data_IF_591207115935
#
_entry.id   IF_591207115935
#
_cell.length_a   1.000
_cell.length_b   1.000
_cell.length_c   1.000
_cell.angle_alpha   90.00
_cell.angle_beta   90.00
_cell.angle_gamma   90.00
#
_symmetry.space_group_name_H-M   'P 1'
#
loop_
_entity.id
_entity.type
_entity.pdbx_description
1 polymer ?
#
# COMPACT_ATOMS: atom_id res chain seq x y z
N UNK A 1 -19.37 -16.91 32.82
CA UNK A 1 -18.16 -17.55 33.15
C UNK A 1 -18.51 -16.59 34.72
N UNK A 2 -18.42 -18.17 35.34
CA UNK A 2 -17.93 -17.47 37.10
C UNK A 2 -16.62 -17.96 37.37
N UNK A 3 -15.75 -16.74 37.59
CA UNK A 3 -14.21 -16.99 37.55
C UNK A 3 -13.98 -15.93 38.61
N UNK A 4 -13.32 -16.47 39.70
CA UNK A 4 -12.96 -15.93 41.11
C UNK A 4 -11.67 -14.86 40.21
N UNK A 5 -11.21 -13.62 41.29
CA UNK A 5 -10.17 -12.78 40.57
C UNK A 5 -9.06 -13.70 40.66
N UNK A 6 -7.96 -13.41 39.49
CA UNK A 6 -6.84 -14.29 39.65
C UNK A 6 -6.95 -15.64 39.55
N UNK A 7 -7.77 -16.34 38.92
CA UNK A 7 -8.15 -17.52 38.19
C UNK A 7 -8.50 -17.53 37.41
N UNK A 8 -8.57 -18.81 36.36
CA UNK A 8 -8.42 -19.44 35.38
C UNK A 8 -9.17 -20.68 34.73
N UNK A 9 -10.06 -20.04 33.87
CA UNK A 9 -11.05 -20.80 33.26
C UNK A 9 -10.95 -21.30 31.94
N UNK A 10 -10.99 -22.81 31.77
CA UNK A 10 -11.20 -23.17 30.30
C UNK A 10 -12.47 -23.20 30.03
N UNK A 11 -12.80 -23.06 28.48
CA UNK A 11 -13.93 -22.63 27.79
C UNK A 11 -13.98 -23.62 26.48
N UNK A 12 -14.33 -24.53 26.30
CA UNK A 12 -14.56 -25.31 25.03
C UNK A 12 -15.48 -24.31 24.78
N UNK A 13 -15.09 -24.07 23.00
CA UNK A 13 -15.56 -23.77 22.43
C UNK A 13 -16.25 -24.10 21.28
N UNK A 14 -16.99 -24.20 20.51
CA UNK A 14 -17.39 -25.18 19.41
C UNK A 14 -17.51 -24.35 18.25
N UNK A 15 -16.50 -24.29 17.33
CA UNK A 15 -16.34 -23.39 16.21
C UNK A 15 -16.45 -24.05 14.90
N UNK A 16 -17.26 -24.14 14.00
CA UNK A 16 -17.77 -24.74 13.39
C UNK A 16 -16.64 -24.98 11.93
N UNK A 17 -16.88 -25.70 11.30
CA UNK A 17 -15.51 -26.28 10.23
C UNK A 17 -14.96 -25.07 9.34
N UNK A 18 -14.15 -24.76 9.45
CA UNK A 18 -13.40 -23.41 9.34
C UNK A 18 -13.23 -24.18 7.72
N UNK A 19 -12.96 -23.00 6.61
CA UNK A 19 -12.43 -22.87 4.94
C UNK A 19 -10.90 -22.56 5.22
N UNK A 20 -10.30 -24.07 4.74
CA UNK A 20 -9.03 -23.60 4.60
C UNK A 20 -8.61 -22.31 3.74
N UNK A 21 -9.50 -21.94 2.68
CA UNK A 21 -9.16 -21.07 1.22
C UNK A 21 -9.84 -19.51 2.24
N UNK A 22 -10.09 -19.12 3.05
CA UNK A 22 -10.48 -18.06 3.78
C UNK A 22 -9.87 -17.74 4.90
N UNK A 23 -9.80 -16.55 5.11
CA UNK A 23 -9.38 -15.90 6.56
C UNK A 23 -10.28 -15.92 7.65
N UNK A 24 -9.98 -16.60 8.60
CA UNK A 24 -11.17 -17.06 9.87
C UNK A 24 -10.34 -16.90 11.27
N UNK A 25 -10.99 -15.47 11.55
CA UNK A 25 -11.07 -14.73 13.13
C UNK A 25 -12.02 -14.98 14.13
N UNK A 26 -11.52 -15.07 15.22
CA UNK A 26 -12.09 -16.10 16.63
C UNK A 26 -12.26 -14.07 17.04
N UNK A 27 -13.44 -13.41 17.61
CA UNK A 27 -13.40 -12.34 17.75
C UNK A 27 -14.33 -12.79 19.18
N UNK A 28 -13.17 -12.42 20.67
CA UNK A 28 -14.15 -12.73 21.90
C UNK A 28 -14.24 -11.06 22.61
N UNK A 29 -15.54 -11.28 23.09
CA UNK A 29 -15.78 -9.83 23.83
C UNK A 29 -16.36 -10.19 25.11
N UNK A 30 -15.61 -9.98 25.91
CA UNK A 30 -15.68 -9.68 27.36
C UNK A 30 -16.73 -8.66 27.84
N UNK A 31 -18.18 -8.79 28.66
CA UNK A 31 -19.00 -7.64 28.26
C UNK A 31 -19.49 -8.31 30.22
N UNK A 32 -19.99 -7.25 31.09
CA UNK A 32 -20.50 -6.66 32.08
C UNK A 32 -21.63 -7.70 32.15
N UNK A 33 -22.35 -8.29 32.98
CA UNK A 33 -23.57 -9.16 33.28
C UNK A 33 -24.16 -7.64 33.58
N UNK A 34 -23.57 -7.23 34.90
CA UNK A 34 -24.90 -6.28 35.07
C UNK A 34 -23.78 -4.75 35.43
N UNK A 35 -24.55 -3.38 35.43
CA UNK A 35 -24.42 -2.47 35.43
C UNK A 35 -22.99 -1.93 36.79
N UNK A 36 -22.71 -1.63 36.21
CA UNK A 36 -21.22 -1.40 37.30
C UNK A 36 -20.69 -0.01 37.06
N UNK A 37 -20.76 0.88 38.35
CA UNK A 37 -20.90 1.96 38.24
C UNK A 37 -21.17 2.70 37.03
N UNK A 38 -20.84 4.10 36.25
CA UNK A 38 -21.39 4.13 35.31
C UNK A 38 -21.21 3.70 33.77
N UNK A 39 -21.12 2.36 34.06
CA UNK A 39 -21.00 1.45 32.75
C UNK A 39 -22.30 0.22 32.83
N UNK A 40 -23.19 0.31 31.54
CA UNK A 40 -24.21 -0.16 31.64
C UNK A 40 -23.88 -1.75 31.50
N UNK A 41 -24.91 -2.62 32.42
CA UNK A 41 -24.99 -3.53 31.54
C UNK A 41 -24.84 -4.11 30.36
N UNK A 42 -23.91 -5.14 29.85
CA UNK A 42 -23.24 -5.63 28.28
C UNK A 42 -22.44 -4.79 27.82
N UNK A 43 -21.69 -3.88 28.62
CA UNK A 43 -20.60 -2.69 28.10
C UNK A 43 -19.54 -3.86 28.15
N UNK A 44 -18.87 -3.32 27.00
CA UNK A 44 -17.55 -4.34 26.42
C UNK A 44 -16.38 -3.99 27.13
N UNK A 45 -16.00 -4.52 28.19
CA UNK A 45 -14.70 -4.24 29.00
C UNK A 45 -13.67 -4.95 28.45
N UNK A 46 -13.35 -5.75 28.10
CA UNK A 46 -12.29 -6.35 26.52
C UNK A 46 -12.52 -6.97 25.22
N UNK A 47 -11.61 -7.04 24.56
CA UNK A 47 -11.87 -7.67 23.05
C UNK A 47 -11.07 -7.97 23.02
N UNK A 48 -10.56 -9.70 22.58
CA UNK A 48 -9.34 -10.53 21.79
C UNK A 48 -9.59 -10.57 20.66
N UNK A 49 -9.01 -10.71 19.39
CA UNK A 49 -8.83 -11.32 18.43
C UNK A 49 -8.12 -12.62 17.59
N UNK A 50 -8.28 -13.75 17.93
CA UNK A 50 -7.61 -14.47 17.51
C UNK A 50 -7.66 -15.06 16.40
N UNK A 51 -5.96 -15.37 15.91
CA UNK A 51 -6.16 -15.96 14.24
C UNK A 51 -6.18 -17.35 13.79
N UNK A 52 -7.90 -18.09 13.55
CA UNK A 52 -7.47 -19.54 13.03
C UNK A 52 -7.23 -20.13 12.14
N UNK A 53 -7.20 -19.27 11.07
CA UNK A 53 -6.72 -19.25 9.79
C UNK A 53 -6.45 -17.62 9.49
N UNK A 54 -5.11 -17.77 8.82
CA UNK A 54 -4.21 -16.71 8.78
C UNK A 54 -5.07 -16.09 7.21
N UNK A 55 -5.03 -15.01 6.92
CA UNK A 55 -5.49 -13.98 5.10
C UNK A 55 -3.99 -14.42 4.57
N UNK A 56 -4.50 -15.63 3.42
CA UNK A 56 -3.12 -15.35 2.42
C UNK A 56 -3.76 -14.80 1.16
N UNK A 57 -2.99 -13.40 0.93
CA UNK A 57 -2.93 -12.52 0.09
C UNK A 57 -2.77 -13.13 -1.89
N UNK A 58 -4.02 -13.01 -1.93
CA UNK A 58 -4.00 -13.76 -3.37
C UNK A 58 -2.67 -13.27 -4.03
N UNK A 59 -2.02 -14.30 -5.14
CA UNK A 59 -1.29 -13.84 -5.65
C UNK A 59 -1.49 -12.91 -6.59
N UNK A 60 -1.00 -11.45 -6.77
CA UNK A 60 -1.21 -10.72 -7.91
C UNK A 60 -0.68 -11.18 -9.03
N UNK A 61 -1.44 -12.28 -9.96
CA UNK A 61 -1.75 -12.39 -10.89
C UNK A 61 -1.75 -11.58 -12.12
N UNK A 62 -0.52 -10.81 -12.89
CA UNK A 62 -0.84 -9.69 -14.02
C UNK A 62 -0.45 -10.18 -14.69
N UNK A 63 -0.82 -12.09 -15.00
CA UNK A 63 -1.10 -12.51 -16.42
C UNK A 63 -1.98 -11.16 -17.43
N UNK A 64 -1.77 -11.52 -18.88
CA UNK A 64 -2.58 -11.12 -19.51
C UNK A 64 -4.05 -11.32 -19.40
N UNK A 65 -5.34 -10.79 -19.32
CA UNK A 65 -6.68 -11.41 -19.06
C UNK A 65 -6.65 -12.20 -20.64
N UNK A 66 -6.86 -13.19 -20.62
CA UNK A 66 -7.31 -13.68 -21.80
C UNK A 66 -8.99 -13.43 -22.25
N UNK A 67 -9.30 -13.11 -23.61
CA UNK A 67 -10.57 -12.65 -23.56
C UNK A 67 -10.55 -14.18 -24.32
N UNK A 68 -12.24 -15.08 -24.64
CA UNK A 68 -12.28 -16.11 -24.40
C UNK A 68 -12.61 -15.88 -26.42
N UNK A 69 -10.97 -16.67 -26.88
CA UNK A 69 -11.01 -16.65 -28.06
C UNK A 69 -10.53 -15.71 -28.86
N UNK A 70 -9.37 -14.37 -28.60
CA UNK A 70 -9.11 -13.17 -29.00
C UNK A 70 -7.62 -13.64 -28.69
N UNK A 71 -6.55 -13.23 -29.14
CA UNK A 71 -5.04 -13.45 -28.68
C UNK A 71 -4.95 -12.26 -27.92
N UNK A 72 -4.17 -12.26 -26.88
CA UNK A 72 -3.48 -11.28 -26.09
C UNK A 72 -2.47 -10.45 -26.56
N UNK A 73 -2.86 -9.48 -26.66
CA UNK A 73 -2.31 -7.85 -27.39
C UNK A 73 -1.97 -7.41 -26.41
N UNK A 74 -0.25 -7.29 -26.29
CA UNK A 74 0.39 -6.19 -25.69
C UNK A 74 -0.20 -4.50 -25.56
N UNK A 75 -0.65 -3.68 -24.62
CA UNK A 75 -0.55 -2.23 -24.69
C UNK A 75 0.44 -1.96 -25.59
N UNK A 76 -0.30 -0.88 -26.94
CA UNK A 76 0.56 -0.33 -27.65
C UNK A 76 1.52 1.03 -26.69
N UNK A 77 2.54 0.97 -27.33
CA UNK A 77 3.75 2.04 -26.89
C UNK A 77 3.91 3.07 -27.80
N UNK A 78 3.51 4.40 -27.34
CA UNK A 78 3.92 5.69 -28.21
C UNK A 78 5.16 6.10 -27.78
N UNK A 79 6.01 6.46 -27.92
CA UNK A 79 7.67 6.72 -27.94
C UNK A 79 7.52 8.37 -28.62
N UNK A 80 6.91 8.74 -29.19
CA UNK A 80 7.33 10.12 -30.45
C UNK A 80 6.91 11.21 -29.19
N UNK A 81 6.67 10.52 -28.09
CA UNK A 81 6.50 12.28 -27.36
C UNK A 81 7.32 12.69 -26.43
N UNK A 82 8.35 13.71 -26.55
CA UNK A 82 9.32 13.90 -26.20
C UNK A 82 9.42 13.97 -24.62
N UNK A 83 8.36 14.67 -23.79
CA UNK A 83 7.83 14.43 -22.65
C UNK A 83 7.46 13.09 -21.96
N UNK A 84 6.71 12.21 -22.61
CA UNK A 84 5.68 11.40 -22.26
C UNK A 84 6.01 9.78 -23.05
N UNK A 85 5.93 8.95 -21.93
CA UNK A 85 6.06 7.60 -22.71
C UNK A 85 4.44 7.39 -22.75
N UNK A 86 3.49 7.20 -23.31
CA UNK A 86 2.08 6.80 -23.31
C UNK A 86 2.08 5.33 -23.74
N UNK A 87 0.96 4.73 -23.01
CA UNK A 87 0.97 3.43 -22.83
C UNK A 87 -0.86 3.32 -23.56
N UNK A 88 -0.90 2.82 -24.37
CA UNK A 88 -2.67 2.60 -24.46
C UNK A 88 -2.71 1.17 -24.59
N UNK A 89 -4.23 0.82 -23.93
CA UNK A 89 -4.83 -0.52 -24.06
C UNK A 89 -6.30 -0.20 -24.92
N UNK A 90 -7.52 -1.38 -24.91
CA UNK A 90 -8.50 -1.23 -25.31
C UNK A 90 -9.57 -0.17 -24.73
N UNK A 91 -8.93 -0.33 -23.40
CA UNK A 91 -9.80 0.96 -22.43
C UNK A 91 -9.51 1.29 -21.79
N UNK A 92 -7.65 1.70 -21.90
CA UNK A 92 -7.06 2.73 -20.83
C UNK A 92 -6.22 3.54 -21.19
N UNK A 93 -5.69 4.46 -20.87
CA UNK A 93 -4.50 5.27 -21.18
C UNK A 93 -3.66 5.30 -19.76
N UNK A 94 -2.11 5.39 -19.92
CA UNK A 94 -1.30 5.65 -19.15
C UNK A 94 -0.25 6.42 -19.87
N UNK A 95 0.42 7.79 -18.83
CA UNK A 95 1.49 8.67 -19.49
C UNK A 95 1.99 8.20 -18.16
N UNK A 96 3.93 8.15 -18.36
CA UNK A 96 4.64 8.49 -17.84
C UNK A 96 5.86 9.77 -18.09
N UNK A 97 5.52 10.62 -17.40
CA UNK A 97 6.69 11.43 -17.20
C UNK A 97 8.21 11.02 -17.70
N UNK A 98 8.71 11.50 -18.69
CA UNK A 98 10.22 10.90 -18.69
C UNK A 98 11.35 11.40 -18.52
N UNK A 99 11.09 12.69 -17.85
CA UNK A 99 11.72 13.69 -16.79
C UNK A 99 12.12 12.72 -15.50
N UNK A 100 10.89 12.66 -14.85
CA UNK A 100 10.66 11.87 -13.84
C UNK A 100 10.83 10.39 -13.22
N UNK A 101 10.24 10.32 -14.50
CA UNK A 101 10.04 8.18 -14.77
C UNK A 101 8.89 8.13 -13.56
N UNK A 102 8.10 8.89 -13.72
CA UNK A 102 6.44 8.33 -12.87
C UNK A 102 5.36 8.24 -13.28
N UNK A 103 4.85 7.74 -13.12
CA UNK A 103 3.44 7.70 -13.52
C UNK A 103 2.13 8.88 -13.01
N UNK A 104 2.05 9.68 -14.37
CA UNK A 104 1.70 11.19 -14.22
C UNK A 104 0.13 11.43 -14.62
N UNK A 105 -0.38 10.40 -15.06
CA UNK A 105 -1.58 9.97 -16.37
C UNK A 105 -2.07 8.76 -15.88
N UNK A 106 -3.53 8.26 -15.63
CA UNK A 106 -4.36 6.96 -15.34
C UNK A 106 -5.26 7.13 -15.81
N UNK A 107 -5.82 7.06 -16.63
CA UNK A 107 -7.13 6.53 -17.30
C UNK A 107 -8.09 5.28 -17.59
N UNK A 108 -9.08 5.25 -17.16
CA UNK A 108 -9.52 3.82 -17.50
C UNK A 108 -10.98 3.93 -18.04
N UNK A 109 -11.47 3.27 -18.84
CA UNK A 109 -13.21 3.86 -19.26
C UNK A 109 -13.30 4.97 -19.18
N UNK A 110 -12.64 6.07 -19.94
CA UNK A 110 -12.80 7.46 -19.96
C UNK A 110 -12.66 8.05 -18.70
N UNK A 111 -12.82 7.35 -17.36
CA UNK A 111 -12.49 7.73 -16.24
C UNK A 111 -10.78 8.56 -15.69
N UNK A 112 -10.66 9.76 -15.50
CA UNK A 112 -9.13 9.81 -14.86
C UNK A 112 -9.30 9.53 -13.00
N UNK A 113 -7.82 8.57 -12.99
CA UNK A 113 -7.92 7.95 -11.80
C UNK A 113 -6.93 9.12 -10.78
N UNK A 114 -6.16 9.83 -11.42
CA UNK A 114 -5.53 11.30 -11.19
C UNK A 114 -5.62 12.31 -10.96
N UNK A 115 -5.27 13.13 -10.62
CA UNK A 115 -5.10 14.53 -11.16
C UNK A 115 -4.47 15.36 -11.88
N UNK A 116 -5.18 16.56 -12.35
CA UNK A 116 -4.07 16.82 -13.42
C UNK A 116 -2.99 17.25 -12.84
N UNK A 117 -1.30 17.30 -13.45
CA UNK A 117 -0.07 17.39 -12.95
C UNK A 117 0.05 16.61 -11.43
N UNK A 118 -0.83 15.62 -11.67
CA UNK A 118 -0.25 14.84 -10.17
C UNK A 118 0.63 13.74 -10.91
N UNK A 119 1.40 13.23 -10.08
CA UNK A 119 2.41 12.19 -9.99
C UNK A 119 1.96 11.15 -8.98
N UNK A 120 2.38 9.21 -9.73
CA UNK A 120 2.52 8.31 -8.39
C UNK A 120 4.38 8.50 -7.79
N UNK A 121 4.50 9.72 -7.17
CA UNK A 121 5.59 9.50 -6.63
C UNK A 121 6.12 8.78 -5.41
N UNK A 122 7.06 8.61 -5.08
CA UNK A 122 7.84 7.61 -3.65
C UNK A 122 7.63 8.71 -2.77
N UNK A 123 7.71 8.80 -1.58
CA UNK A 123 7.08 9.47 -0.24
C UNK A 123 8.02 8.56 0.68
N UNK A 124 8.86 9.38 1.63
CA UNK A 124 9.30 9.02 2.63
C UNK A 124 9.20 9.50 3.98
N UNK A 125 7.98 10.62 3.92
CA UNK A 125 7.68 11.69 4.73
C UNK A 125 6.35 11.74 4.87
N UNK A 126 5.60 11.99 6.52
CA UNK A 126 4.63 12.48 7.09
C UNK A 126 4.60 13.55 7.62
N UNK A 127 3.89 14.17 7.71
CA UNK A 127 3.41 15.18 8.98
C UNK A 127 4.24 15.02 10.51
N UNK A 128 4.89 15.46 11.23
CA UNK A 128 5.04 15.14 12.26
C UNK A 128 4.05 15.14 13.99
N UNK A 129 4.03 13.94 14.71
CA UNK A 129 3.04 14.48 15.32
C UNK A 129 3.54 15.05 16.51
N UNK A 130 2.61 15.63 17.50
CA UNK A 130 3.57 16.04 18.67
C UNK A 130 4.39 15.26 19.82
N UNK A 131 4.19 14.40 19.49
CA UNK A 131 5.66 13.11 19.80
C UNK A 131 6.57 13.26 19.11
N UNK A 132 6.63 13.17 17.30
CA UNK A 132 7.70 13.39 17.17
C UNK A 132 8.20 14.90 17.03
N UNK A 133 7.85 16.19 17.58
CA UNK A 133 8.16 16.78 17.87
C UNK A 133 8.79 17.32 19.40
N UNK A 134 8.19 16.55 20.02
CA UNK A 134 9.13 16.37 21.58
C UNK A 134 10.27 15.42 21.42
N UNK A 135 10.26 14.22 20.35
CA UNK A 135 11.62 13.65 20.15
C UNK A 135 12.70 14.58 19.52
N UNK A 136 11.75 15.30 18.75
CA UNK A 136 12.70 16.18 17.72
C UNK A 136 12.98 15.39 16.70
N UNK A 137 12.37 14.40 16.04
CA UNK A 137 12.64 13.26 14.64
C UNK A 137 12.00 14.59 13.91
N UNK A 138 11.56 15.40 13.72
CA UNK A 138 11.51 16.01 12.55
C UNK A 138 12.92 16.62 11.55
N UNK A 139 13.40 17.04 12.79
CA UNK A 139 15.13 17.42 12.62
C UNK A 139 15.70 15.75 12.37
N UNK A 140 15.70 15.01 13.09
CA UNK A 140 16.63 14.26 13.19
C UNK A 140 16.55 13.26 11.49
N UNK A 141 15.29 12.96 10.91
CA UNK A 141 14.61 12.77 9.98
C UNK A 141 14.47 13.29 8.43
N UNK A 142 14.88 14.80 8.91
CA UNK A 142 14.99 16.03 7.84
C UNK A 142 15.53 15.52 6.76
N UNK A 143 16.55 14.64 6.24
CA UNK A 143 16.88 14.39 5.28
C UNK A 143 15.96 13.43 4.08
N UNK A 144 14.72 12.51 4.95
CA UNK A 144 13.69 11.90 4.37
C UNK A 144 12.60 13.03 3.38
N UNK A 145 12.60 13.96 4.09
CA UNK A 145 11.64 14.87 3.56
C UNK A 145 11.81 15.63 2.29
N UNK A 146 13.17 15.50 2.11
CA UNK A 146 13.97 15.64 0.52
C UNK A 146 15.56 15.03 0.42
N UNK A 147 15.07 13.40 -0.23
CA UNK A 147 16.17 12.38 -0.42
C UNK A 147 16.98 12.86 -1.25
N UNK A 148 17.00 13.94 -1.80
CA UNK A 148 17.56 13.75 -3.42
C UNK A 148 17.41 13.09 -4.48
N UNK A 149 16.32 12.44 -4.63
CA UNK A 149 15.64 12.01 -6.13
C UNK A 149 16.48 12.07 -7.21
N UNK A 150 17.02 11.63 -8.09
CA UNK A 150 17.32 11.81 -9.16
C UNK A 150 17.60 10.98 -10.21
N UNK A 151 16.60 11.28 -11.27
CA UNK A 151 16.36 9.55 -12.14
C UNK A 151 17.46 9.25 -12.88
N UNK A 152 18.11 8.24 -13.11
CA UNK A 152 19.40 8.20 -13.81
C UNK A 152 19.25 7.12 -14.74
N UNK A 153 18.32 6.01 -14.73
CA UNK A 153 17.62 5.29 -16.20
C UNK A 153 16.49 5.53 -16.25
N UNK A 154 15.64 5.78 -17.19
CA UNK A 154 13.93 5.23 -17.76
C UNK A 154 14.21 4.49 -18.63
N UNK A 155 13.90 3.51 -18.99
CA UNK A 155 13.48 2.22 -19.72
C UNK A 155 12.15 1.51 -20.12
N UNK A 156 11.90 1.02 -20.94
CA UNK A 156 10.64 0.49 -21.13
C UNK A 156 10.59 -0.84 -21.91
N UNK A 157 10.03 -2.40 -21.81
CA UNK A 157 10.47 -3.15 -22.57
C UNK A 157 8.75 -4.26 -22.82
N UNK A 158 8.66 -4.85 -23.57
CA UNK A 158 7.43 -5.53 -23.47
C UNK A 158 7.60 -7.03 -23.48
N UNK A 159 7.41 -7.51 -22.34
CA UNK A 159 7.77 -8.79 -22.21
C UNK A 159 6.18 -9.82 -21.43
N UNK A 160 6.68 -10.85 -22.38
CA UNK A 160 4.80 -11.83 -22.13
C UNK A 160 3.72 -11.10 -22.11
N UNK A 161 4.16 -10.42 -23.64
CA UNK A 161 2.71 -9.64 -23.77
C UNK A 161 2.55 -8.47 -22.63
N UNK A 162 3.24 -7.91 -21.71
CA UNK A 162 2.73 -6.61 -21.02
C UNK A 162 4.01 -5.97 -21.05
N UNK A 163 3.39 -5.28 -20.51
CA UNK A 163 4.23 -3.50 -20.84
C UNK A 163 5.45 -3.09 -19.10
N UNK A 164 6.18 -3.39 -19.52
CA UNK A 164 7.36 -3.10 -18.46
C UNK A 164 8.17 -1.67 -18.17
N UNK A 165 7.71 -0.70 -17.28
CA UNK A 165 8.66 0.04 -17.29
C UNK A 165 9.57 0.51 -16.00
N UNK A 166 10.81 0.74 -15.98
CA UNK A 166 11.81 1.17 -15.15
C UNK A 166 12.20 1.96 -15.34
N UNK A 167 12.08 2.64 -13.97
CA UNK A 167 13.02 4.03 -13.68
C UNK A 167 14.05 3.64 -12.53
N UNK A 168 15.06 4.02 -12.15
CA UNK A 168 16.24 4.19 -11.10
C UNK A 168 16.54 5.74 -10.81
N UNK A 169 16.96 5.56 -9.84
CA UNK A 169 17.05 6.54 -9.23
C UNK A 169 18.29 7.10 -8.43
N UNK A 170 19.37 7.78 -8.28
CA UNK A 170 20.23 8.21 -6.80
C UNK A 170 19.36 8.98 -5.78
N UNK A 171 19.43 8.55 -4.68
CA UNK A 171 19.31 9.09 -3.64
C UNK A 171 20.19 10.00 -2.74
N UNK A 172 20.53 11.30 -2.91
CA UNK A 172 21.90 11.25 -2.80
C UNK A 172 22.08 12.28 -1.24
N UNK A 173 20.88 12.69 -0.82
CA UNK A 173 21.21 13.05 0.46
C UNK A 173 20.85 11.94 1.62
N UNK A 174 20.31 10.59 1.20
CA UNK A 174 20.23 9.72 1.76
C UNK A 174 21.07 8.18 1.42
N UNK A 175 22.32 9.09 0.53
CA UNK A 175 23.21 7.63 0.12
C UNK A 175 22.32 6.45 -0.09
N UNK A 176 21.41 6.30 -0.85
CA UNK A 176 20.69 5.46 -1.47
C UNK A 176 20.17 5.21 -2.76
N UNK A 177 19.85 4.22 -3.12
CA UNK A 177 19.47 3.93 -4.85
C UNK A 177 17.84 3.67 -4.73
N UNK A 178 17.14 3.95 -5.61
CA UNK A 178 15.48 3.36 -5.52
C UNK A 178 15.32 3.17 -6.68
N UNK A 179 14.87 1.90 -6.95
CA UNK A 179 14.39 1.16 -8.41
C UNK A 179 12.82 1.20 -8.34
N UNK A 180 12.11 1.52 -9.56
CA UNK A 180 10.42 1.39 -9.61
C UNK A 180 9.95 0.67 -10.79
N UNK A 181 9.26 -0.27 -10.38
CA UNK A 181 9.41 -1.41 -11.48
C UNK A 181 8.00 -0.98 -11.89
N UNK A 182 7.29 -1.12 -13.18
CA UNK A 182 5.56 -0.40 -13.45
C UNK A 182 5.37 -1.79 -14.32
N UNK A 183 4.65 -2.88 -13.96
CA UNK A 183 4.19 -3.99 -14.76
C UNK A 183 2.89 -3.71 -15.28
N UNK A 184 2.51 -3.10 -16.33
CA UNK A 184 1.29 -3.00 -17.03
C UNK A 184 0.50 -4.06 -17.70
N UNK A 185 -0.75 -4.82 -17.89
CA UNK A 185 -1.28 -5.93 -18.38
C UNK A 185 -2.17 -5.40 -19.56
N UNK A 186 -2.68 -5.94 -20.18
CA UNK A 186 -3.44 -6.06 -21.16
C UNK A 186 -4.65 -5.45 -20.93
N UNK A 187 -5.18 -5.22 -19.54
CA UNK A 187 -6.72 -4.91 -19.08
C UNK A 187 -6.40 -3.23 -18.15
N UNK A 188 -5.15 -2.78 -18.21
CA UNK A 188 -4.62 -1.49 -18.08
C UNK A 188 -4.51 -1.45 -16.03
N UNK A 189 -4.28 -3.03 -15.69
CA UNK A 189 -3.68 -2.87 -14.53
C UNK A 189 -2.50 -2.99 -14.17
N UNK A 190 -1.85 -2.17 -13.04
CA UNK A 190 -1.00 -1.66 -13.31
C UNK A 190 0.03 -2.33 -11.46
N UNK A 191 0.93 -3.02 -11.70
CA UNK A 191 2.12 -3.36 -10.27
C UNK A 191 3.08 -2.58 -10.90
N UNK A 192 2.64 -1.92 -9.11
CA UNK A 192 4.05 -0.56 -8.50
C UNK A 192 5.08 -1.83 -8.18
N UNK A 193 6.27 -1.69 -8.40
CA UNK A 193 6.88 -2.75 -6.90
C UNK A 193 7.93 -1.36 -7.11
N UNK A 194 8.42 -0.98 -5.81
CA UNK A 194 9.04 -0.17 -5.11
C UNK A 194 10.33 -0.79 -3.97
N UNK A 195 11.79 -0.48 -4.84
CA UNK A 195 12.97 -1.19 -3.88
C UNK A 195 13.55 -0.07 -3.37
N UNK A 196 14.30 0.14 -2.38
CA UNK A 196 15.67 0.61 -2.34
C UNK A 196 16.32 -0.20 -1.71
N UNK A 197 17.94 0.26 -2.33
CA UNK A 197 19.10 -0.39 -1.77
C UNK A 197 20.24 1.17 -1.12
N UNK A 198 20.07 1.13 0.25
CA UNK A 198 20.87 2.20 0.79
C UNK A 198 22.13 1.50 1.23
N UNK A 199 23.38 2.00 1.25
CA UNK A 199 24.60 2.04 1.43
C UNK A 199 24.55 1.52 2.71
N UNK A 200 25.48 0.39 3.09
CA UNK A 200 25.33 0.09 4.57
C UNK A 200 26.55 0.73 5.23
N UNK A 201 27.20 1.45 4.82
CA UNK A 201 28.12 2.11 5.26
C UNK A 201 27.97 3.64 5.67
N UNK A 202 26.41 4.59 5.00
CA UNK A 202 26.04 5.50 5.59
C UNK A 202 25.32 5.66 6.14
N UNK A 203 26.03 6.39 7.39
CA UNK A 203 25.35 7.13 8.57
C UNK A 203 23.94 7.76 8.42
N UNK A 204 23.05 7.45 7.82
CA UNK A 204 21.70 7.58 7.71
C UNK A 204 20.44 7.54 8.42
N UNK A 205 19.31 8.51 9.50
CA UNK A 205 18.14 7.72 10.28
C UNK A 205 17.52 7.27 9.88
N UNK A 206 16.66 7.09 10.27
CA UNK A 206 15.43 6.37 10.41
C UNK A 206 14.72 6.94 9.38
N UNK A 207 13.54 6.30 8.73
CA UNK A 207 12.72 7.36 7.90
C UNK A 207 11.28 7.37 8.46
N UNK A 208 10.26 8.29 8.20
CA UNK A 208 8.61 7.76 9.36
C UNK A 208 8.51 7.06 8.06
N UNK A 209 8.23 6.87 7.46
CA UNK A 209 7.69 6.29 5.93
C UNK A 209 8.44 5.41 4.81
N UNK A 210 8.04 4.34 4.05
CA UNK A 210 8.39 3.68 2.80
C UNK A 210 6.75 3.42 2.05
N UNK A 211 6.37 4.29 0.92
CA UNK A 211 5.50 4.33 -0.10
C UNK A 211 5.31 5.34 -1.06
N UNK A 212 4.59 5.35 -1.57
CA UNK A 212 4.36 6.11 -2.63
C UNK A 212 3.04 7.01 -2.29
N UNK A 213 2.58 7.99 -2.58
CA UNK A 213 1.42 9.12 -3.15
C UNK A 213 1.34 9.49 -4.11
N UNK A 214 -0.33 9.34 -4.33
CA UNK A 214 -0.59 10.13 -5.18
C UNK A 214 -1.97 10.89 -5.17
N UNK A 215 -2.31 11.84 -5.78
CA UNK A 215 -3.57 12.28 -5.97
C UNK A 215 -4.58 12.20 -6.67
N UNK A 216 -5.93 11.81 -6.55
CA UNK A 216 -7.11 11.37 -7.05
C UNK A 216 -8.13 12.57 -7.40
N UNK A 217 -8.97 12.51 -8.53
CA UNK A 217 -9.90 13.47 -8.57
C UNK A 217 -11.04 13.48 -7.28
N UNK A 218 -11.21 14.60 -7.01
CA UNK A 218 -12.40 14.47 -5.68
C UNK A 218 -13.83 14.04 -5.63
N UNK A 219 -13.75 13.18 -6.33
CA UNK A 219 -14.96 12.77 -6.72
C UNK A 219 -14.53 11.26 -5.77
N UNK A 220 -13.53 11.01 -5.68
CA UNK A 220 -13.39 9.38 -5.25
C UNK A 220 -13.09 9.74 -3.99
N UNK A 221 -14.63 9.97 -2.85
CA UNK A 221 -14.64 10.27 -1.29
C UNK A 221 -14.39 9.46 -0.53
N UNK A 222 -14.79 7.88 -1.37
CA UNK A 222 -14.67 7.11 -0.38
C UNK A 222 -13.62 6.24 -0.48
N UNK A 223 -13.16 5.70 0.81
CA UNK A 223 -12.06 4.51 0.75
C UNK A 223 -12.39 3.35 1.47
N UNK A 224 -12.61 2.33 0.66
CA UNK A 224 -12.71 1.08 1.48
C UNK A 224 -11.55 0.05 1.51
N UNK A 225 -10.89 -0.44 2.64
CA UNK A 225 -9.77 -1.51 2.61
C UNK A 225 -10.09 -2.24 3.57
N UNK A 226 -9.44 -3.46 3.40
CA UNK A 226 -9.36 -4.57 4.31
C UNK A 226 -7.95 -4.82 4.90
N UNK A 227 -7.95 -4.48 6.09
CA UNK A 227 -6.75 -4.74 6.73
C UNK A 227 -6.95 -4.58 8.26
N UNK A 228 -5.67 -4.13 9.19
CA UNK A 228 -5.70 -3.82 10.09
C UNK A 228 -5.76 -2.65 10.71
N UNK A 229 -7.03 -2.40 11.30
CA UNK A 229 -7.49 -1.00 11.91
C UNK A 229 -6.63 0.07 12.11
N UNK A 230 -6.67 1.47 12.66
CA UNK A 230 -5.67 2.25 12.74
C UNK A 230 -5.21 1.75 13.79
N UNK A 231 -3.65 1.60 13.27
CA UNK A 231 -2.36 0.74 14.12
C UNK A 231 -2.04 1.32 15.67
N UNK A 232 -2.50 2.46 15.73
CA UNK A 232 -2.83 3.15 17.48
C UNK A 232 -3.24 2.23 18.56
N UNK A 233 -3.99 1.64 17.67
CA UNK A 233 -5.15 0.88 18.74
C UNK A 233 -5.17 -0.77 18.61
N UNK A 234 -4.47 -1.06 18.13
CA UNK A 234 -4.47 -2.90 17.73
C UNK A 234 -3.29 -3.27 18.58
N UNK A 235 -2.37 -2.41 19.14
CA UNK A 235 -1.49 -2.86 19.69
C UNK A 235 -0.83 -1.94 21.22
N UNK A 236 -1.96 -0.89 21.53
CA UNK A 236 -1.40 -0.22 22.72
C UNK A 236 -1.84 -1.22 24.15
N UNK A 237 -0.88 -1.85 24.24
CA UNK A 237 -1.22 -2.19 25.73
C UNK A 237 -1.02 -1.42 26.67
N UNK A 238 -1.84 -0.65 27.30
CA UNK A 238 -1.73 0.07 28.49
C UNK A 238 -0.91 -0.70 29.91
#
# INVERSE_FOLDING_TARGET
LNVAPQQTAKVKLNIGKTCECKEWLLNVTYRLKNREGLLPAGYAVAKDQLVLNPYKAPAMDLKNVEAVNTPTVAPQIQENDWRYLIINGDNFRLEFNKHTGYLNRYNVAGTELMNEDAELAPNFWRAPTDNDFGAGLQQKFAAWKNPGLKLTSFKWETVDNQTVVRAEYEMKNVSAKLDLTYVINNKGAVKVTQKMTADPQAKVSHMFRFGMQMQMPKTFETVEYYGRGPVSYTHLTL
#
